data_IF_902340559480
#
_entry.id   IF_902340559480
#
_cell.length_a   1.000
_cell.length_b   1.000
_cell.length_c   1.000
_cell.angle_alpha   90.00
_cell.angle_beta   90.00
_cell.angle_gamma   90.00
#
_symmetry.space_group_name_H-M   'P 1'
#
loop_
_entity.id
_entity.type
_entity.pdbx_description
1 polymer ?
#
# COMPACT_ATOMS: atom_id res chain seq x y z
N UNK A 1 11.62 13.35 -5.91
CA UNK A 1 11.53 13.39 -4.44
C UNK A 1 11.42 12.48 -3.80
N UNK A 2 12.26 11.73 -2.71
CA UNK A 2 11.97 10.83 -2.55
C UNK A 2 11.17 11.02 -0.98
N UNK A 3 10.23 9.84 -1.13
CA UNK A 3 9.86 9.53 0.16
C UNK A 3 10.53 8.80 0.60
N UNK A 4 11.43 9.37 1.49
CA UNK A 4 12.59 8.22 1.71
C UNK A 4 11.67 7.66 3.52
N UNK A 5 11.29 6.48 2.96
CA UNK A 5 10.66 5.49 4.45
C UNK A 5 11.92 5.71 5.78
N UNK A 6 11.17 6.12 6.54
CA UNK A 6 12.34 6.36 7.55
C UNK A 6 12.16 4.99 8.56
N UNK A 7 13.06 4.57 8.62
CA UNK A 7 14.06 3.34 8.87
C UNK A 7 13.85 3.71 10.32
N UNK A 8 13.76 5.16 11.23
CA UNK A 8 13.90 5.02 12.29
C UNK A 8 13.58 6.33 12.96
N UNK A 9 12.79 6.54 14.15
CA UNK A 9 12.23 7.88 14.51
C UNK A 9 13.19 8.87 14.81
N UNK A 10 14.26 8.79 14.81
CA UNK A 10 15.52 9.51 14.60
C UNK A 10 15.75 10.44 13.19
N UNK A 11 15.07 9.86 12.45
CA UNK A 11 15.17 10.64 10.90
C UNK A 11 13.95 11.65 10.58
N UNK A 12 13.14 11.14 11.53
CA UNK A 12 11.07 11.75 11.04
C UNK A 12 11.88 13.64 11.64
N UNK A 13 12.79 13.74 12.79
CA UNK A 13 12.16 15.23 13.62
C UNK A 13 13.26 15.82 12.32
N UNK A 14 14.53 15.74 11.81
CA UNK A 14 15.30 16.35 11.15
C UNK A 14 14.63 16.49 9.89
N UNK A 15 14.11 15.36 9.17
CA UNK A 15 13.13 15.66 8.00
C UNK A 15 12.03 16.88 7.90
N UNK A 16 11.35 16.54 9.34
CA UNK A 16 10.24 17.42 9.22
C UNK A 16 10.81 19.18 9.45
N UNK A 17 11.52 19.24 10.01
CA UNK A 17 12.33 20.64 10.16
C UNK A 17 13.61 20.81 8.41
N UNK A 18 13.80 19.96 7.45
CA UNK A 18 13.86 20.06 6.53
C UNK A 18 12.95 21.37 5.69
N UNK A 19 14.03 21.66 4.31
CA UNK A 19 13.12 22.23 3.16
C UNK A 19 11.94 21.45 2.53
N UNK A 20 12.03 20.68 2.24
CA UNK A 20 10.90 19.47 1.93
C UNK A 20 10.45 18.43 2.55
N UNK A 21 10.70 18.67 3.84
CA UNK A 21 9.43 17.99 4.51
C UNK A 21 8.62 19.37 5.04
N UNK A 22 8.70 20.26 4.81
CA UNK A 22 7.77 21.44 5.48
C UNK A 22 7.23 21.86 3.85
N UNK A 23 7.71 21.87 2.47
CA UNK A 23 7.03 21.80 1.44
C UNK A 23 6.42 20.92 0.96
N UNK A 24 6.24 19.30 1.72
CA UNK A 24 5.64 18.31 1.23
C UNK A 24 4.16 18.24 2.79
N UNK A 25 4.79 19.08 3.87
CA UNK A 25 3.85 19.02 4.84
C UNK A 25 2.49 20.43 4.68
N UNK A 26 3.52 21.30 4.24
CA UNK A 26 2.96 22.52 4.66
C UNK A 26 2.64 22.98 6.00
N UNK A 27 3.52 22.52 7.09
CA UNK A 27 3.56 22.46 7.81
C UNK A 27 3.95 24.00 8.53
N UNK A 28 4.77 24.63 7.73
CA UNK A 28 5.32 26.21 8.13
C UNK A 28 4.56 27.13 7.77
N UNK A 29 3.39 26.62 6.63
CA UNK A 29 2.77 27.20 6.28
C UNK A 29 1.35 27.83 7.15
N UNK A 30 0.47 26.26 7.22
CA UNK A 30 -0.59 25.73 8.48
C UNK A 30 -0.33 25.04 9.29
N UNK A 31 0.46 24.80 10.82
CA UNK A 31 0.72 23.91 11.35
C UNK A 31 -0.60 23.17 12.08
N UNK A 32 -1.85 24.20 12.22
CA UNK A 32 -3.21 23.76 12.81
C UNK A 32 -3.30 22.43 12.10
N UNK A 33 -3.37 22.50 10.36
CA UNK A 33 -4.18 22.11 9.10
C UNK A 33 -3.12 21.09 9.17
N UNK A 34 -1.65 20.65 9.45
CA UNK A 34 -1.22 19.83 9.83
C UNK A 34 -1.15 18.81 10.52
N UNK A 35 -1.22 19.22 11.86
CA UNK A 35 -1.81 18.46 12.86
C UNK A 35 -2.87 18.07 12.63
N UNK A 36 -4.34 18.74 12.34
CA UNK A 36 -5.58 17.71 12.04
C UNK A 36 -5.18 16.70 10.95
N UNK A 37 -4.61 16.69 9.66
CA UNK A 37 -4.21 15.82 9.41
C UNK A 37 -3.20 14.67 9.64
N UNK A 38 -2.25 14.66 10.79
CA UNK A 38 -1.75 14.08 11.14
C UNK A 38 -2.39 13.18 12.51
N UNK A 39 -3.08 13.71 13.04
CA UNK A 39 -4.19 13.31 13.54
C UNK A 39 -4.84 12.06 13.30
N UNK A 40 -5.96 12.67 12.05
CA UNK A 40 -6.38 11.83 11.30
C UNK A 40 -5.43 10.43 10.32
N UNK A 41 -4.66 10.58 10.53
CA UNK A 41 -3.80 9.48 9.61
C UNK A 41 -3.59 8.37 10.93
N UNK A 42 -3.26 9.36 12.10
CA UNK A 42 -3.04 8.19 13.19
C UNK A 42 -3.96 7.50 13.75
N UNK A 43 -5.21 8.24 13.69
CA UNK A 43 -6.53 6.95 13.94
C UNK A 43 -7.13 6.04 12.47
N UNK A 44 -6.99 6.47 11.47
CA UNK A 44 -7.19 5.60 10.06
C UNK A 44 -5.95 4.57 10.41
N UNK A 45 -4.91 4.82 10.53
CA UNK A 45 -3.70 3.96 11.16
C UNK A 45 -3.75 2.86 12.22
N UNK A 46 -4.24 3.38 13.25
CA UNK A 46 -4.83 2.23 14.57
C UNK A 46 -5.96 1.56 13.71
N UNK A 47 -6.86 2.48 13.14
CA UNK A 47 -7.86 1.05 12.82
C UNK A 47 -7.84 0.17 11.84
N UNK A 48 -6.38 0.30 11.02
CA UNK A 48 -6.49 -0.51 10.37
C UNK A 48 -5.62 -1.59 10.77
N UNK A 49 -4.84 -1.17 11.43
CA UNK A 49 -3.94 -2.38 12.15
C UNK A 49 -5.23 -3.19 12.84
N UNK A 50 -5.82 -2.86 13.62
CA UNK A 50 -6.78 -3.56 14.30
C UNK A 50 -7.93 -4.00 12.88
N UNK A 51 -7.53 -4.29 11.84
CA UNK A 51 -8.69 -4.61 10.52
C UNK A 51 -9.89 -3.96 10.27
N UNK A 52 -9.96 -2.71 10.60
CA UNK A 52 -10.80 -1.76 10.22
C UNK A 52 -10.85 -1.12 9.67
N UNK A 53 -12.46 -0.59 8.70
CA UNK A 53 -12.33 0.68 7.98
C UNK A 53 -11.87 1.97 9.14
N UNK A 54 -12.12 3.03 8.06
CA UNK A 54 -11.72 4.45 9.14
C UNK A 54 -12.96 4.96 10.09
N UNK A 55 -13.89 4.32 10.25
CA UNK A 55 -15.45 4.08 10.56
C UNK A 55 -15.24 3.05 11.62
N UNK A 56 -14.34 2.38 11.71
CA UNK A 56 -13.90 1.54 12.96
C UNK A 56 -15.00 0.28 12.42
N UNK A 57 -15.28 -0.27 11.41
CA UNK A 57 -16.34 -1.40 10.81
C UNK A 57 -14.80 -2.34 10.16
N UNK A 58 -15.51 -3.84 10.58
CA UNK A 58 -13.80 -4.64 10.34
C UNK A 58 -14.28 -4.96 8.64
N UNK A 59 -12.85 -5.16 8.29
CA UNK A 59 -13.02 -5.23 6.81
C UNK A 59 -11.99 -6.62 6.85
N UNK A 60 -12.81 -7.55 6.35
CA UNK A 60 -12.42 -8.63 6.06
C UNK A 60 -10.98 -9.13 4.90
N UNK A 61 -10.76 -8.22 3.44
CA UNK A 61 -9.51 -8.53 3.13
C UNK A 61 -7.91 -7.74 4.06
N UNK A 62 -8.57 -6.85 5.10
CA UNK A 62 -7.05 -6.83 6.24
C UNK A 62 -7.46 -7.74 7.21
N UNK A 63 -8.22 -8.15 7.60
CA UNK A 63 -8.07 -10.12 8.27
C UNK A 63 -7.62 -10.66 7.93
N UNK A 64 -8.12 -10.89 6.44
CA UNK A 64 -6.94 -11.96 5.66
C UNK A 64 -5.79 -12.30 5.50
N UNK A 65 -5.46 -10.35 5.06
CA UNK A 65 -4.08 -10.81 5.08
C UNK A 65 -3.57 -11.03 6.11
N UNK A 66 -3.54 -10.12 7.46
CA UNK A 66 -3.09 -10.10 8.60
C UNK A 66 -2.81 -12.04 9.47
N UNK A 67 -4.07 -12.59 9.35
CA UNK A 67 -4.27 -13.93 9.13
C UNK A 67 -3.29 -15.33 8.94
N UNK A 68 -3.13 -14.79 7.67
CA UNK A 68 -2.89 -16.07 6.65
C UNK A 68 -1.32 -15.57 5.85
N UNK A 69 -1.05 -14.10 5.92
CA UNK A 69 0.61 -13.65 5.37
C UNK A 69 0.90 -13.43 6.52
N UNK A 70 0.39 -13.15 7.37
CA UNK A 70 1.20 -11.84 8.59
C UNK A 70 2.20 -10.65 7.94
N UNK A 71 1.95 -10.49 6.91
CA UNK A 71 2.41 -8.89 6.24
C UNK A 71 2.38 -7.45 6.56
N UNK A 72 3.07 -6.66 6.35
CA UNK A 72 2.38 -5.22 6.78
C UNK A 72 2.64 -4.27 5.66
N UNK A 73 3.59 -4.63 5.03
CA UNK A 73 3.77 -3.75 3.37
C UNK A 73 2.96 -2.98 2.67
N UNK A 74 1.98 -3.59 3.16
CA UNK A 74 -0.06 -2.91 1.80
C UNK A 74 0.08 -1.79 3.15
N UNK A 75 0.51 -1.38 4.42
CA UNK A 75 -0.14 -0.62 5.40
C UNK A 75 -0.12 0.84 4.73
N UNK A 76 1.22 1.44 4.37
CA UNK A 76 0.86 2.41 3.77
C UNK A 76 0.13 2.69 2.73
N UNK A 77 0.15 1.75 1.72
CA UNK A 77 -1.01 1.96 0.53
C UNK A 77 -2.84 2.23 1.07
N UNK A 78 -2.77 1.27 2.07
CA UNK A 78 -4.08 1.34 2.71
C UNK A 78 -4.26 2.59 2.88
N UNK A 79 -3.81 3.10 4.23
CA UNK A 79 -3.56 4.39 4.73
C UNK A 79 -3.97 5.84 3.73
N UNK A 80 -3.18 5.77 2.58
CA UNK A 80 -3.21 6.79 1.61
C UNK A 80 -4.54 6.49 1.06
N UNK A 81 -5.19 5.62 1.17
CA UNK A 81 -6.77 5.21 0.77
C UNK A 81 -7.28 5.57 1.69
N UNK A 82 -7.10 5.47 2.87
CA UNK A 82 -8.25 5.66 4.18
C UNK A 82 -8.04 7.33 4.10
N UNK A 83 -6.90 7.92 4.03
CA UNK A 83 -6.78 9.38 4.05
C UNK A 83 -7.86 9.84 2.67
N UNK A 84 -7.79 9.69 2.47
CA UNK A 84 -8.40 10.04 0.81
C UNK A 84 -9.68 10.15 1.53
N UNK A 85 -10.72 9.27 2.31
CA UNK A 85 -12.13 9.36 2.87
C UNK A 85 -12.79 9.23 1.92
N UNK A 86 -12.82 8.15 1.16
CA UNK A 86 -13.80 7.46 0.18
C UNK A 86 -13.78 6.27 0.66
N UNK A 87 -15.17 5.92 1.14
CA UNK A 87 -14.92 4.18 1.61
C UNK A 87 -15.02 3.10 0.54
N UNK A 88 -15.67 3.64 -0.41
CA UNK A 88 -15.69 2.16 -1.61
C UNK A 88 -14.72 2.15 -2.13
N UNK A 89 -13.33 3.11 -2.31
CA UNK A 89 -12.10 3.17 -2.63
C UNK A 89 -11.33 2.76 -1.61
N UNK A 90 -11.93 2.95 -0.29
CA UNK A 90 -10.52 2.04 0.46
C UNK A 90 -10.98 0.36 0.94
N UNK A 91 -12.20 0.08 0.39
CA UNK A 91 -12.57 -1.24 0.53
C UNK A 91 -11.86 -1.97 -1.14
N UNK A 92 -11.99 -0.95 -2.04
CA UNK A 92 -11.53 -1.40 -3.28
C UNK A 92 -9.66 -2.00 -2.80
N UNK A 93 -9.30 -0.73 -2.70
CA UNK A 93 -7.95 -0.77 -2.39
C UNK A 93 -7.58 -2.01 -1.72
N UNK A 94 -7.98 -2.13 -0.63
CA UNK A 94 -8.24 -3.32 0.49
C UNK A 94 -8.26 -4.89 -0.11
N UNK A 95 -9.41 -4.62 -0.72
CA UNK A 95 -9.08 -5.76 -1.87
C UNK A 95 -7.92 -6.28 -3.41
N UNK A 96 -7.63 -5.36 -3.40
CA UNK A 96 -6.74 -5.41 -4.41
C UNK A 96 -5.11 -5.33 -3.67
N UNK A 97 -4.89 -5.12 -2.56
CA UNK A 97 -3.72 -5.39 -2.05
C UNK A 97 -4.02 -7.07 -1.60
N UNK A 98 -5.08 -7.12 -0.84
CA UNK A 98 -5.57 -8.80 -0.69
C UNK A 98 -4.91 -9.77 -1.83
N UNK A 99 -5.73 -9.59 -3.12
CA UNK A 99 -5.09 -10.31 -4.03
C UNK A 99 -3.51 -10.57 -4.37
N UNK A 100 -2.90 -8.92 -4.39
CA UNK A 100 -1.42 -9.07 -4.77
C UNK A 100 -0.89 -9.30 -4.06
N UNK A 101 -0.81 -9.67 -2.72
CA UNK A 101 -0.52 -10.41 -1.87
C UNK A 101 -0.72 -11.57 -2.13
N UNK A 102 -1.92 -12.33 -2.10
CA UNK A 102 -1.95 -13.82 -2.39
C UNK A 102 -0.88 -14.47 -3.72
N UNK A 103 -1.30 -13.50 -4.65
CA UNK A 103 -0.66 -14.32 -5.76
C UNK A 103 1.41 -13.77 -5.88
N UNK A 104 1.64 -12.65 -5.58
CA UNK A 104 3.32 -12.94 -4.71
C UNK A 104 3.56 -14.05 -4.03
N UNK A 105 2.74 -14.11 -2.77
CA UNK A 105 2.76 -15.26 -2.02
C UNK A 105 2.85 -16.70 -2.83
N UNK A 106 2.10 -17.10 -3.77
CA UNK A 106 2.06 -17.58 -4.77
C UNK A 106 3.26 -18.22 -6.02
N UNK A 107 3.52 -17.08 -6.20
CA UNK A 107 4.06 -16.90 -7.45
C UNK A 107 6.13 -16.99 -6.59
N UNK A 108 5.74 -17.04 -5.63
CA UNK A 108 7.36 -17.34 -4.76
C UNK A 108 8.43 -16.16 -5.25
N UNK A 109 7.91 -14.64 -5.01
CA UNK A 109 8.54 -13.77 -5.54
C UNK A 109 8.90 -13.13 -4.64
N UNK A 110 9.94 -12.55 -4.65
CA UNK A 110 10.60 -11.91 -3.63
C UNK A 110 10.01 -10.80 -2.79
N UNK A 111 9.94 -10.92 -1.69
CA UNK A 111 8.86 -9.66 -0.94
C UNK A 111 9.81 -8.03 -1.42
N UNK A 112 11.39 -8.22 -1.36
CA UNK A 112 11.94 -6.54 -1.68
C UNK A 112 11.22 -6.48 -3.25
N UNK A 113 10.75 -7.00 -4.30
CA UNK A 113 9.84 -6.84 -5.04
C UNK A 113 8.36 -6.46 -4.79
N UNK A 114 7.65 -6.51 -4.13
CA UNK A 114 6.11 -6.70 -3.21
C UNK A 114 7.02 -5.35 -3.27
N UNK A 115 7.64 -4.63 -1.87
CA UNK A 115 8.41 -3.61 -1.31
C UNK A 115 8.53 -2.71 -2.24
N UNK A 116 9.14 -2.69 -3.48
CA UNK A 116 9.24 -1.98 -4.30
C UNK A 116 7.90 -1.35 -5.51
N UNK A 117 7.14 -2.10 -5.69
CA UNK A 117 5.87 -2.32 -6.28
C UNK A 117 4.79 -1.26 -5.08
N UNK A 118 4.80 -1.69 -3.89
CA UNK A 118 3.62 -1.21 -2.96
C UNK A 118 4.43 0.19 -2.73
N UNK A 119 5.66 0.40 -2.71
CA UNK A 119 6.01 1.88 -3.07
C UNK A 119 5.92 2.83 -4.07
N UNK A 120 5.69 2.10 -5.52
CA UNK A 120 5.16 2.94 -6.34
C UNK A 120 3.87 3.43 -6.52
N UNK A 121 3.07 2.26 -6.17
CA UNK A 121 1.67 2.51 -5.62
C UNK A 121 0.94 3.33 -4.73
N UNK A 122 2.02 3.74 -3.57
CA UNK A 122 2.00 4.43 -2.54
C UNK A 122 1.90 6.08 -2.96
N UNK A 123 3.39 6.14 -3.57
CA UNK A 123 3.74 7.27 -4.48
C UNK A 123 2.80 7.85 -5.52
N UNK A 124 1.93 6.83 -6.32
CA UNK A 124 0.67 7.35 -7.14
C UNK A 124 0.17 7.79 -6.17
N UNK A 125 -0.76 7.35 -5.14
CA UNK A 125 -1.64 7.89 -4.78
C UNK A 125 -1.34 9.14 -4.11
N UNK A 126 -0.47 9.27 -4.13
CA UNK A 126 0.50 10.88 -3.27
C UNK A 126 0.29 11.98 -4.27
N UNK A 127 0.55 11.64 -5.56
CA UNK A 127 1.09 12.49 -6.97
C UNK A 127 0.01 13.08 -7.19
N UNK A 128 -1.25 12.13 -7.34
CA UNK A 128 -2.34 13.23 -8.04
C UNK A 128 -3.53 12.99 -7.50
N UNK A 129 -3.44 13.92 -6.56
CA UNK A 129 -4.82 14.94 -5.97
C UNK A 129 -5.39 15.24 -6.68
N UNK A 130 -5.20 15.59 -8.16
CA UNK A 130 -6.69 16.42 -8.73
C UNK A 130 -6.93 15.67 -9.78
N UNK A 131 -6.62 14.30 -10.53
CA UNK A 131 -7.08 13.36 -11.32
C UNK A 131 -8.11 12.87 -11.16
N UNK A 132 -9.33 13.16 -11.31
CA UNK A 132 -10.31 12.94 -11.64
C UNK A 132 -10.14 11.02 -11.65
N UNK A 133 -9.03 10.86 -12.69
CA UNK A 133 -9.16 9.13 -12.99
C UNK A 133 -7.98 8.34 -12.63
N UNK A 134 -7.31 9.37 -10.85
CA UNK A 134 -6.76 8.73 -10.54
C UNK A 134 -6.96 7.06 -9.77
N UNK A 135 -8.28 6.93 -9.53
CA UNK A 135 -8.41 5.56 -8.75
C UNK A 135 -8.64 4.60 -9.84
N UNK A 136 -9.06 5.12 -10.89
CA UNK A 136 -9.68 4.02 -12.17
C UNK A 136 -7.86 3.50 -12.68
N UNK A 137 -6.69 4.25 -13.03
CA UNK A 137 -5.27 3.90 -13.29
C UNK A 137 -4.89 3.61 -12.38
N UNK A 138 -4.55 3.83 -11.03
CA UNK A 138 -4.25 2.98 -9.73
C UNK A 138 -4.67 1.47 -10.03
N UNK A 139 -5.85 1.15 -10.28
CA UNK A 139 -6.81 0.22 -10.32
C UNK A 139 -6.08 -0.81 -11.34
N UNK A 140 -5.82 -0.27 -12.68
CA UNK A 140 -5.16 -0.55 -13.83
C UNK A 140 -3.45 -1.01 -14.05
N UNK A 141 -3.15 -0.40 -12.74
CA UNK A 141 -1.52 -0.45 -12.22
C UNK A 141 -1.56 -1.78 -11.36
N UNK A 142 -2.14 -1.87 -10.55
CA UNK A 142 -1.95 -2.77 -9.93
C UNK A 142 -3.01 -4.68 -10.24
N UNK A 143 -4.02 -4.33 -11.30
CA UNK A 143 -4.61 -5.40 -12.12
C UNK A 143 -3.78 -5.88 -12.71
N UNK A 144 -2.07 -4.89 -13.37
CA UNK A 144 -1.10 -5.38 -14.09
C UNK A 144 0.08 -5.71 -13.44
N UNK A 145 0.42 -5.54 -12.39
CA UNK A 145 1.05 -6.07 -11.33
C UNK A 145 0.56 -7.96 -10.90
N UNK A 146 -0.69 -7.92 -10.77
CA UNK A 146 -1.01 -9.00 -10.60
C UNK A 146 -1.01 -10.18 -11.52
N UNK A 147 -1.25 -9.40 -12.76
CA UNK A 147 -1.13 -10.69 -14.17
C UNK A 147 -0.02 -10.46 -14.68
N UNK A 148 1.28 -9.52 -14.24
CA UNK A 148 2.38 -10.03 -14.30
C UNK A 148 3.14 -11.45 -13.43
N UNK A 149 2.32 -11.52 -12.45
CA UNK A 149 3.04 -12.65 -10.85
C UNK A 149 2.32 -13.61 -11.53
N UNK A 150 1.11 -13.62 -12.22
CA UNK A 150 0.01 -14.93 -11.75
C UNK A 150 0.89 -15.43 -13.48
N UNK A 151 1.66 -14.72 -14.57
CA UNK A 151 2.48 -15.36 -15.72
C UNK A 151 3.72 -16.28 -15.08
N UNK A 152 4.50 -15.23 -14.51
CA UNK A 152 5.88 -15.54 -14.03
C UNK A 152 5.43 -17.00 -12.80
N UNK A 153 3.96 -17.23 -12.29
CA UNK A 153 3.63 -18.19 -11.34
C UNK A 153 3.47 -19.66 -12.66
N UNK A 154 3.17 -19.25 -13.45
CA UNK A 154 2.53 -20.29 -14.51
C UNK A 154 3.49 -20.52 -15.32
N UNK A 155 4.44 -19.78 -15.85
CA UNK A 155 6.14 -20.07 -16.13
C UNK A 155 6.59 -20.76 -15.75
N UNK A 156 6.58 -20.97 -14.42
CA UNK A 156 7.63 -21.98 -12.96
C UNK A 156 7.12 -22.90 -12.93
N UNK A 157 5.92 -22.95 -12.84
CA UNK A 157 4.64 -24.30 -12.83
C UNK A 157 5.32 -25.33 -14.32
N UNK A 158 5.31 -24.36 -15.44
CA UNK A 158 5.81 -25.37 -16.81
C UNK A 158 7.01 -25.70 -16.87
N UNK A 159 8.21 -24.93 -15.83
CA UNK A 159 9.65 -24.86 -16.16
C UNK A 159 10.24 -25.59 -15.24
N UNK A 160 9.53 -26.00 -14.33
CA UNK A 160 9.45 -27.07 -13.41
C UNK A 160 9.99 -28.40 -14.10
N UNK A 161 11.06 -29.33 -13.72
CA UNK A 161 10.55 -30.91 -14.19
C UNK A 161 9.77 -31.92 -13.54
N UNK A 162 8.70 -31.16 -12.97
CA UNK A 162 8.03 -32.37 -12.30
C UNK A 162 6.87 -33.04 -13.14
N UNK A 163 7.04 -32.78 -14.60
CA UNK A 163 6.03 -33.06 -15.32
C UNK A 163 7.32 -34.52 -15.99
N UNK A 164 8.13 -34.65 -15.73
CA UNK A 164 8.92 -35.95 -16.07
C UNK A 164 9.23 -37.10 -15.16
N UNK A 165 8.53 -37.15 -14.09
CA UNK A 165 8.47 -37.79 -12.72
C UNK A 165 6.91 -38.48 -13.22
N UNK A 166 6.11 -38.44 -13.68
CA UNK A 166 4.77 -39.00 -14.13
C UNK A 166 4.77 -39.42 -15.36
N UNK A 167 5.68 -39.95 -16.14
CA UNK A 167 6.06 -40.73 -17.49
C UNK A 167 6.56 -42.06 -17.10
#
# INVERSE_FOLDING_TARGET
SEFTVFKTKTQLMPWLRSSDGQDITNMAEDPHEFIKKLEKSAANFISIRNNNDPEGIENTSLKFIKSYFSVQQHLPVVLAAANNGDKKVFNKVCQLMESLIFVYSWADTKWNELEKNLEELCRYLHKQNTDKNKYKNFYKLINKMIEGEITKAYSNITNDEYLEDIS
#
